data_IF_459717735414
#
_entry.id   IF_459717735414
#
_cell.length_a   1.000
_cell.length_b   1.000
_cell.length_c   1.000
_cell.angle_alpha   90.00
_cell.angle_beta   90.00
_cell.angle_gamma   90.00
#
_symmetry.space_group_name_H-M   'P 1'
#
loop_
_entity.id
_entity.type
_entity.pdbx_description
1 polymer ?
#
# COMPACT_ATOMS: atom_id res chain seq x y z
N UNK A 1 -2.95 2.60 -9.63
CA UNK A 1 -3.81 1.27 -9.17
C UNK A 1 -4.56 2.02 -8.17
N UNK A 2 -6.03 0.94 -8.78
CA UNK A 2 -7.03 1.52 -7.39
C UNK A 2 -7.44 0.74 -6.91
N UNK A 3 -8.16 0.62 -5.52
CA UNK A 3 -8.88 -0.65 -4.95
C UNK A 3 -9.91 0.05 -4.12
N UNK A 4 -10.98 -0.97 -4.10
CA UNK A 4 -12.33 -0.58 -3.32
C UNK A 4 -12.22 -0.79 -2.02
N UNK A 5 -12.25 -0.26 -1.33
CA UNK A 5 -12.41 -0.84 0.52
C UNK A 5 -13.47 -0.11 1.02
N UNK A 6 -14.04 -0.80 1.74
CA UNK A 6 -15.55 -0.11 2.61
C UNK A 6 -16.31 0.67 1.47
N UNK A 7 -16.65 0.93 0.33
CA UNK A 7 -17.17 1.16 -0.27
C UNK A 7 -16.65 2.26 -0.87
N UNK A 8 -15.61 3.08 -0.44
CA UNK A 8 -14.83 4.09 -0.99
C UNK A 8 -13.63 3.45 -1.91
N UNK A 9 -13.26 4.21 -3.31
CA UNK A 9 -12.09 3.87 -3.62
C UNK A 9 -11.06 4.75 -3.58
N UNK A 10 -9.52 4.11 -3.80
CA UNK A 10 -8.22 4.66 -3.26
C UNK A 10 -7.74 4.75 -4.42
N UNK A 11 -7.04 5.92 -5.12
CA UNK A 11 -6.28 5.70 -5.96
C UNK A 11 -4.51 5.94 -5.13
N UNK A 12 -3.98 4.34 -5.63
CA UNK A 12 -2.38 4.12 -5.22
C UNK A 12 -1.72 4.57 -6.40
N UNK A 13 -0.64 5.12 -5.92
CA UNK A 13 1.23 5.48 -6.49
C UNK A 13 1.70 4.67 -6.04
N UNK A 14 2.93 3.45 -6.34
CA UNK A 14 3.49 2.76 -5.98
C UNK A 14 4.98 2.50 -7.03
N UNK A 15 6.14 2.47 -6.33
CA UNK A 15 7.54 1.98 -6.45
C UNK A 15 7.87 0.64 -5.88
N UNK A 16 8.38 -0.20 -6.61
CA UNK A 16 9.36 -1.50 -5.83
C UNK A 16 10.67 -1.28 -5.72
N UNK A 17 11.49 -1.23 -5.10
CA UNK A 17 12.87 -1.97 -4.60
C UNK A 17 12.95 -2.93 -5.52
N UNK A 18 14.43 -3.81 -5.32
CA UNK A 18 15.27 -4.72 -5.93
C UNK A 18 15.03 -5.85 -4.80
N UNK A 19 14.75 -4.86 -3.70
CA UNK A 19 14.70 -6.13 -2.28
C UNK A 19 13.02 -5.94 -1.66
N UNK A 20 12.28 -5.62 -2.36
CA UNK A 20 10.94 -5.95 -2.23
C UNK A 20 10.64 -4.69 -1.35
N UNK A 21 11.40 -3.48 -1.36
CA UNK A 21 11.12 -2.09 -0.98
C UNK A 21 9.42 -1.71 -1.49
N UNK A 22 8.92 -0.98 -0.72
CA UNK A 22 7.91 -0.24 -1.34
C UNK A 22 8.14 0.65 -0.64
N UNK A 23 7.51 1.98 -2.21
CA UNK A 23 7.11 2.74 -1.57
C UNK A 23 5.44 3.49 -2.29
N UNK A 24 5.05 4.13 -1.52
CA UNK A 24 3.40 3.76 -2.27
C UNK A 24 2.89 4.98 -1.32
N UNK A 25 1.61 5.92 -2.16
CA UNK A 25 1.06 7.41 -2.34
C UNK A 25 -0.42 6.99 -2.06
N UNK A 26 -1.24 7.66 -1.35
CA UNK A 26 -2.77 7.35 -1.77
C UNK A 26 -3.29 8.83 -1.62
N UNK A 27 -3.38 9.48 -2.07
CA UNK A 27 -3.54 11.07 -2.08
C UNK A 27 -5.05 11.44 -1.41
N UNK A 28 -6.18 10.40 -1.75
CA UNK A 28 -7.58 10.70 -0.83
C UNK A 28 -7.31 10.69 0.74
N UNK A 29 -6.45 9.89 1.21
CA UNK A 29 -5.92 9.84 2.66
C UNK A 29 -4.98 10.81 3.36
N UNK A 30 -3.94 11.88 2.42
CA UNK A 30 -2.63 12.58 2.58
C UNK A 30 -1.61 11.40 3.58
N UNK A 31 -1.78 10.28 2.56
CA UNK A 31 -1.19 9.15 3.18
C UNK A 31 0.21 8.87 2.08
N UNK A 32 1.32 8.63 2.95
CA UNK A 32 2.25 7.83 2.47
C UNK A 32 3.13 6.66 3.17
N UNK A 33 3.17 6.07 2.31
CA UNK A 33 4.07 4.78 3.11
C UNK A 33 5.10 4.01 2.64
N UNK A 34 5.60 4.00 3.27
CA UNK A 34 7.63 3.03 3.14
C UNK A 34 7.47 1.72 3.84
N UNK A 35 7.65 1.21 3.20
CA UNK A 35 8.12 -0.23 3.32
C UNK A 35 9.60 -0.03 3.02
N UNK A 36 10.59 -1.28 4.15
CA UNK A 36 12.48 -1.15 3.57
C UNK A 36 12.46 -2.38 3.67
N UNK A 37 13.25 -3.36 3.26
CA UNK A 37 13.56 -4.51 3.30
C UNK A 37 14.99 -4.75 3.02
N UNK A 38 15.96 -5.52 4.20
CA UNK A 38 17.25 -5.43 3.86
C UNK A 38 17.61 -6.73 3.16
N UNK A 39 16.87 -7.87 2.65
CA UNK A 39 16.77 -8.81 1.80
C UNK A 39 15.65 -8.78 0.55
N UNK A 40 16.43 -8.97 -0.67
CA UNK A 40 16.29 -9.78 -1.73
C UNK A 40 14.77 -10.83 -1.64
N UNK A 41 13.75 -9.45 -1.39
CA UNK A 41 12.36 -10.72 -1.74
C UNK A 41 11.72 -11.02 -3.14
N UNK A 42 11.32 -12.34 -2.79
CA UNK A 42 10.11 -12.90 -4.58
C UNK A 42 9.67 -11.87 -4.87
N UNK A 43 9.16 -12.02 -6.92
CA UNK A 43 8.44 -11.03 -6.70
C UNK A 43 7.05 -11.92 -6.77
N UNK A 44 6.55 -12.81 -6.11
CA UNK A 44 5.76 -13.43 -5.28
C UNK A 44 5.17 -12.49 -3.93
N UNK A 45 5.85 -12.44 -3.25
CA UNK A 45 6.32 -11.26 -2.11
C UNK A 45 5.87 -9.67 -2.19
N UNK A 46 5.90 -9.56 -3.16
CA UNK A 46 5.54 -8.12 -3.28
C UNK A 46 4.24 -7.58 -3.48
N UNK A 47 3.45 -9.06 -4.08
CA UNK A 47 1.77 -8.20 -4.02
C UNK A 47 1.42 -8.79 -2.55
N UNK A 48 1.76 -9.58 -2.07
CA UNK A 48 1.43 -9.62 -0.48
C UNK A 48 1.79 -8.69 0.77
N UNK A 49 2.64 -7.46 0.37
CA UNK A 49 3.05 -6.36 0.98
C UNK A 49 2.13 -5.47 0.76
N UNK A 50 1.28 -5.59 -0.54
CA UNK A 50 0.59 -4.56 -0.95
C UNK A 50 -0.62 -4.89 -0.54
N UNK A 51 -1.11 -6.60 0.78
CA UNK A 51 -2.48 -6.93 0.52
C UNK A 51 -2.27 -6.51 1.98
N UNK A 52 -1.00 -6.07 2.68
CA UNK A 52 -0.91 -5.59 4.01
C UNK A 52 -1.53 -4.05 4.28
N UNK A 53 -1.31 -3.26 3.11
CA UNK A 53 -2.11 -1.65 3.17
C UNK A 53 -3.43 -2.32 3.26
N UNK A 54 -4.03 -3.44 2.33
CA UNK A 54 -5.56 -3.43 1.53
C UNK A 54 -6.43 -3.69 2.99
N UNK A 55 -5.58 -4.45 3.59
CA UNK A 55 -6.57 -5.80 4.67
C UNK A 55 -5.97 -5.15 5.61
N UNK A 56 -5.31 -4.07 6.13
CA UNK A 56 -5.29 -3.32 7.89
C UNK A 56 -5.41 -2.16 7.98
N UNK A 57 -4.56 -1.00 6.74
CA UNK A 57 -4.20 0.21 6.99
C UNK A 57 -5.51 0.74 6.18
N UNK A 58 -5.95 0.48 5.42
CA UNK A 58 -7.07 1.14 4.71
C UNK A 58 -8.32 1.09 5.43
N UNK A 59 -8.67 -0.04 5.73
CA UNK A 59 -9.88 -0.13 6.86
C UNK A 59 -9.61 0.43 7.88
N UNK A 60 -8.70 0.69 8.68
CA UNK A 60 -8.24 1.53 10.03
C UNK A 60 -8.49 2.94 9.69
N UNK A 61 -8.42 3.34 8.66
CA UNK A 61 -8.32 5.15 8.15
C UNK A 61 -10.23 5.24 8.50
N UNK A 62 -10.35 6.41 9.70
CA UNK A 62 -11.47 6.74 9.99
C UNK A 62 -11.04 8.40 9.16
N UNK A 63 -12.39 8.36 7.83
CA UNK A 63 -12.46 8.86 6.99
C UNK A 63 -13.34 10.01 7.49
N UNK A 64 -12.85 11.28 8.40
CA UNK A 64 -13.79 12.43 8.69
C UNK A 64 -15.13 12.57 7.23
N UNK A 65 -15.85 12.33 7.67
CA UNK A 65 -16.93 13.03 6.65
C UNK A 65 -17.76 14.40 6.87
#
# INVERSE_FOLDING_TARGET
ITDTVNDKTYSMYQAYGSGGQIIMVIPELDLLIVISCNASISPTVKPMTRDIITDYILPSVYVIE
#
